data_IF_677717999898
#
_entry.id   IF_677717999898
#
_cell.length_a   1.000
_cell.length_b   1.000
_cell.length_c   1.000
_cell.angle_alpha   90.00
_cell.angle_beta   90.00
_cell.angle_gamma   90.00
#
_symmetry.space_group_name_H-M   'P 1'
#
loop_
_entity.id
_entity.type
_entity.pdbx_description
1 polymer ?
#
# COMPACT_ATOMS: atom_id res chain seq x y z
N UNK A 1 13.72 2.74 -2.82
CA UNK A 1 13.13 2.47 -3.88
C UNK A 1 12.32 3.69 -4.97
N UNK A 2 11.21 4.36 -4.31
CA UNK A 2 10.27 5.18 -5.22
C UNK A 2 11.38 5.90 -6.25
N UNK A 3 12.56 7.09 -5.27
CA UNK A 3 13.17 7.82 -5.94
C UNK A 3 14.50 7.33 -6.67
N UNK A 4 14.67 5.98 -6.48
CA UNK A 4 15.48 5.26 -7.44
C UNK A 4 14.56 5.34 -8.89
N UNK A 5 13.40 5.00 -8.63
CA UNK A 5 12.11 4.46 -9.80
C UNK A 5 12.20 5.73 -10.36
N UNK A 6 12.15 6.80 -9.88
CA UNK A 6 11.82 8.39 -10.30
C UNK A 6 10.26 8.50 -10.46
N UNK A 7 9.74 7.94 -9.09
CA UNK A 7 8.20 8.12 -9.05
C UNK A 7 7.85 9.22 -7.74
N UNK A 8 6.77 9.98 -8.48
CA UNK A 8 6.17 11.21 -7.74
C UNK A 8 6.02 10.34 -6.49
N UNK A 9 6.52 11.07 -5.46
CA UNK A 9 5.40 10.51 -3.86
C UNK A 9 5.68 11.33 -2.67
N UNK A 10 4.82 11.92 -1.98
CA UNK A 10 5.15 12.55 -0.72
C UNK A 10 5.40 11.23 0.37
N UNK A 11 6.09 11.12 1.21
CA UNK A 11 5.94 10.73 2.56
C UNK A 11 6.20 11.63 3.75
N UNK A 12 5.91 11.10 4.96
CA UNK A 12 5.87 11.49 6.34
C UNK A 12 6.89 12.29 6.49
N UNK A 13 8.11 12.24 6.06
CA UNK A 13 9.76 12.67 6.28
C UNK A 13 9.84 13.73 5.28
N UNK A 14 9.16 13.97 4.04
CA UNK A 14 9.36 15.19 3.20
C UNK A 14 8.19 15.81 3.42
N UNK A 15 6.75 15.50 3.24
CA UNK A 15 5.76 16.30 3.73
C UNK A 15 5.42 17.18 5.00
N UNK A 16 5.83 16.32 6.08
CA UNK A 16 5.31 16.58 7.58
C UNK A 16 4.39 16.02 7.94
N UNK A 17 4.27 15.42 8.94
CA UNK A 17 3.01 14.79 9.68
C UNK A 17 1.94 15.33 9.74
N UNK A 18 1.90 16.61 9.88
CA UNK A 18 0.49 17.13 9.87
C UNK A 18 -0.19 17.22 8.94
N UNK A 19 0.38 17.39 7.72
CA UNK A 19 -0.21 17.82 6.52
C UNK A 19 -1.20 16.06 6.23
N UNK A 20 -0.32 15.03 6.51
CA UNK A 20 -0.94 13.96 6.48
C UNK A 20 -2.42 14.01 7.53
N UNK A 21 -2.43 14.48 8.99
CA UNK A 21 -3.40 13.97 9.34
C UNK A 21 -4.54 15.21 9.21
N UNK A 22 -4.02 16.25 8.71
CA UNK A 22 -5.12 17.38 7.98
C UNK A 22 -5.97 16.52 6.80
N UNK A 23 -5.53 16.01 5.98
CA UNK A 23 -6.14 14.94 4.72
C UNK A 23 -6.61 13.80 5.21
N UNK A 24 -7.02 13.61 6.72
CA UNK A 24 -7.15 12.10 7.01
C UNK A 24 -6.64 10.88 6.52
N UNK A 25 -4.94 10.81 6.77
CA UNK A 25 -4.09 10.32 6.17
C UNK A 25 -3.34 9.96 7.88
N UNK A 26 -4.08 9.04 9.09
CA UNK A 26 -2.84 8.65 9.80
C UNK A 26 -1.38 8.27 9.69
N UNK A 27 -1.09 7.75 11.28
CA UNK A 27 0.25 7.53 11.64
C UNK A 27 0.97 6.22 10.41
N UNK A 28 0.25 5.52 10.63
CA UNK A 28 0.37 4.45 9.51
C UNK A 28 0.87 4.24 8.77
N UNK A 29 0.42 5.36 7.60
CA UNK A 29 0.86 5.07 6.39
C UNK A 29 2.12 6.03 6.16
N UNK A 30 3.30 5.62 5.35
CA UNK A 30 4.14 5.96 5.37
C UNK A 30 4.59 6.81 3.92
N UNK A 31 3.96 6.28 2.68
CA UNK A 31 3.83 7.31 1.49
C UNK A 31 2.29 7.19 0.91
N UNK A 32 2.34 8.24 0.32
CA UNK A 32 0.94 8.64 -0.94
C UNK A 32 1.87 8.82 -2.35
N UNK A 33 1.16 8.15 -3.65
CA UNK A 33 1.88 8.32 -4.59
C UNK A 33 0.11 8.22 -5.09
N UNK A 34 0.83 8.92 -6.37
CA UNK A 34 1.88 10.42 -6.92
C UNK A 34 1.94 11.80 -5.69
N UNK A 35 1.39 12.05 -4.80
CA UNK A 35 0.81 12.94 -3.86
C UNK A 35 -0.08 13.03 -3.37
N UNK A 36 -0.01 13.95 -2.05
CA UNK A 36 -0.87 14.29 -1.41
C UNK A 36 -2.00 14.97 -1.67
N UNK A 37 -1.67 15.89 -2.42
CA UNK A 37 -2.71 16.78 -3.63
C UNK A 37 -3.63 16.07 -4.76
N UNK A 38 -2.88 14.89 -5.19
CA UNK A 38 -3.94 13.86 -5.60
C UNK A 38 -4.48 13.13 -4.69
N UNK A 39 -4.27 12.91 -3.72
CA UNK A 39 -4.68 12.47 -2.77
C UNK A 39 -6.10 13.07 -2.98
N UNK A 40 -5.93 14.12 -2.16
CA UNK A 40 -6.91 15.00 -2.33
C UNK A 40 -8.25 15.45 -2.70
N UNK A 41 -7.40 15.47 -4.23
CA UNK A 41 -8.11 15.18 -5.46
C UNK A 41 -9.15 14.40 -5.66
N UNK A 42 -8.26 13.40 -6.02
CA UNK A 42 -9.02 11.47 -5.90
C UNK A 42 -8.53 10.34 -5.56
N UNK A 43 -9.01 10.46 -3.85
CA UNK A 43 -8.38 9.36 -3.20
C UNK A 43 -8.02 7.91 -4.25
N UNK A 44 -9.33 7.63 -4.67
CA UNK A 44 -9.17 6.50 -5.59
C UNK A 44 -8.18 6.14 -6.76
N UNK A 45 -7.55 7.33 -6.72
CA UNK A 45 -6.16 7.23 -7.79
C UNK A 45 -5.14 7.79 -7.19
N UNK A 46 -5.23 7.22 -6.19
CA UNK A 46 -3.52 7.27 -5.32
C UNK A 46 -3.64 6.14 -4.61
N UNK A 47 -2.48 5.75 -5.05
CA UNK A 47 -1.54 4.45 -3.95
C UNK A 47 -0.90 4.89 -2.76
N UNK A 48 -1.95 3.97 -1.52
CA UNK A 48 -1.14 4.61 -0.04
C UNK A 48 -0.50 3.14 0.59
N UNK A 49 0.55 3.62 0.50
CA UNK A 49 1.92 2.32 0.75
C UNK A 49 2.41 2.59 2.86
N UNK A 50 2.35 1.25 3.36
CA UNK A 50 2.90 1.35 4.34
C UNK A 50 4.24 0.06 4.22
N UNK A 51 4.80 -0.08 5.13
CA UNK A 51 6.04 -1.02 5.12
C UNK A 51 5.89 -1.44 6.87
N UNK A 52 6.01 -3.18 6.56
CA UNK A 52 6.28 -3.81 7.77
C UNK A 52 7.61 -5.00 7.32
N UNK A 53 8.32 -5.02 8.10
CA UNK A 53 9.38 -6.34 8.06
C UNK A 53 8.56 -7.34 8.51
N UNK A 54 7.67 -7.36 9.65
CA UNK A 54 7.25 -8.54 9.85
C UNK A 54 5.68 -7.81 9.85
N UNK A 55 4.48 -9.22 9.60
CA UNK A 55 3.42 -8.73 9.81
C UNK A 55 2.65 -9.02 11.18
N UNK A 56 2.88 -10.37 11.38
CA UNK A 56 2.60 -10.69 12.84
C UNK A 56 1.26 -10.38 13.21
N UNK A 57 0.69 -9.91 14.44
CA UNK A 57 -0.69 -9.86 14.88
C UNK A 57 -0.92 -8.10 14.10
N UNK A 58 0.34 -7.33 13.73
CA UNK A 58 0.55 -6.04 13.92
C UNK A 58 0.05 -5.35 12.72
N UNK A 59 -0.79 -6.38 11.27
CA UNK A 59 -1.12 -6.19 10.31
C UNK A 59 -2.77 -5.22 10.77
N UNK A 60 -3.05 -5.61 11.50
CA UNK A 60 -4.73 -5.62 12.35
C UNK A 60 -4.36 -3.64 12.28
N UNK A 61 -3.41 -3.22 12.79
CA UNK A 61 -3.49 -1.61 12.73
C UNK A 61 -3.62 -0.92 11.37
N UNK A 62 -3.00 -1.44 10.81
CA UNK A 62 -3.18 -1.01 9.40
C UNK A 62 -4.81 -1.40 8.76
N UNK A 63 -5.54 -2.36 9.28
CA UNK A 63 -6.98 -2.51 8.84
C UNK A 63 -8.18 -1.48 9.82
N UNK A 64 -7.63 -1.10 10.97
CA UNK A 64 -8.02 -0.38 12.40
C UNK A 64 -7.70 1.68 11.69
N UNK A 65 -6.54 1.32 10.63
CA UNK A 65 -6.83 2.79 10.18
C UNK A 65 -7.40 2.78 9.15
N UNK A 66 -7.22 1.83 8.15
CA UNK A 66 -8.62 1.76 7.33
C UNK A 66 -10.07 2.48 7.74
N UNK A 67 -10.57 1.59 8.67
CA UNK A 67 -11.64 1.72 8.96
C UNK A 67 -11.97 3.13 9.88
N UNK A 68 -11.07 3.94 10.02
CA UNK A 68 -10.75 5.08 11.04
C UNK A 68 -10.57 6.26 10.26
N UNK A 69 -10.44 6.11 8.98
CA UNK A 69 -9.84 7.66 7.63
C UNK A 69 -10.94 7.45 6.36
N UNK A 70 -11.37 6.01 6.60
CA UNK A 70 -12.22 5.73 5.19
C UNK A 70 -11.36 5.69 3.96
N UNK A 71 -10.12 5.52 4.30
CA UNK A 71 -9.03 5.01 3.31
C UNK A 71 -9.86 4.13 2.81
N UNK A 72 -9.88 3.93 0.92
CA UNK A 72 -10.36 2.56 -0.12
C UNK A 72 -9.41 1.81 0.17
N UNK A 73 -8.06 1.93 0.47
CA UNK A 73 -7.14 0.57 0.26
C UNK A 73 -5.80 1.16 0.38
N UNK A 74 -4.97 0.35 1.22
CA UNK A 74 -3.82 -0.04 1.30
C UNK A 74 -3.09 -0.73 1.00
N UNK A 75 -2.02 0.06 0.47
CA UNK A 75 -0.79 -1.44 -0.07
C UNK A 75 0.64 -1.52 1.09
N UNK A 76 0.19 -2.82 1.59
CA UNK A 76 0.72 -2.94 2.78
C UNK A 76 2.28 -4.14 2.22
N UNK A 77 3.25 -3.12 2.02
CA UNK A 77 4.70 -3.87 2.10
C UNK A 77 5.89 -4.41 2.84
N UNK A 78 6.00 -5.87 2.66
CA UNK A 78 6.59 -6.71 3.66
C UNK A 78 7.65 -7.54 3.42
N UNK A 79 8.34 -7.78 3.51
CA UNK A 79 9.60 -9.26 3.63
C UNK A 79 9.25 -10.50 4.54
N UNK A 80 7.75 -10.45 5.29
CA UNK A 80 6.97 -11.53 6.00
C UNK A 80 6.56 -12.80 5.01
N UNK A 81 7.96 -13.54 5.14
CA UNK A 81 7.57 -15.28 3.97
C UNK A 81 6.63 -15.87 4.89
N UNK A 82 5.55 -15.76 5.89
CA UNK A 82 4.65 -16.64 6.35
C UNK A 82 3.44 -15.72 6.80
N UNK A 83 2.96 -15.89 4.88
CA UNK A 83 1.23 -15.53 5.10
C UNK A 83 0.59 -16.88 4.58
N UNK A 84 -0.17 -16.93 5.66
CA UNK A 84 -0.81 -18.16 5.56
C UNK A 84 -2.08 -17.19 4.68
N UNK A 85 -3.13 -18.23 3.89
CA UNK A 85 -4.18 -17.87 2.78
C UNK A 85 -5.70 -17.48 3.60
N UNK A 86 -5.62 -17.62 5.49
CA UNK A 86 -6.57 -17.88 6.09
C UNK A 86 -6.35 -16.05 6.30
N UNK A 87 -4.82 -15.14 6.38
CA UNK A 87 -4.24 -14.29 6.58
C UNK A 87 -4.01 -13.11 5.64
N UNK A 88 -4.33 -14.13 4.62
CA UNK A 88 -4.28 -13.44 2.72
C UNK A 88 -5.74 -12.54 2.38
N UNK A 89 -6.70 -13.77 3.16
CA UNK A 89 -8.21 -13.25 3.09
C UNK A 89 -8.88 -12.45 4.04
N UNK A 90 -8.35 -12.36 5.22
CA UNK A 90 -8.50 -11.60 6.23
C UNK A 90 -8.00 -10.10 6.14
N UNK A 91 -7.17 -10.08 5.38
CA UNK A 91 -6.68 -8.65 5.12
C UNK A 91 -6.99 -8.27 3.43
N UNK A 92 -7.44 -9.09 2.63
CA UNK A 92 -8.28 -8.96 1.58
C UNK A 92 -10.03 -7.58 2.12
N UNK A 93 -10.61 -8.25 3.21
CA UNK A 93 -11.55 -7.96 3.39
C UNK A 93 -11.82 -7.03 3.99
N UNK A 94 -10.50 -6.39 4.73
CA UNK A 94 -10.06 -5.36 5.40
C UNK A 94 -9.28 -4.19 4.12
N UNK A 95 -9.63 -3.91 2.38
CA UNK A 95 -8.84 -3.57 1.56
C UNK A 95 -7.58 -3.47 1.73
N UNK A 96 -6.89 -4.60 2.02
CA UNK A 96 -5.52 -4.41 2.31
C UNK A 96 -4.75 -5.63 1.13
N UNK A 97 -4.01 -4.57 0.15
CA UNK A 97 -3.38 -5.54 -0.65
C UNK A 97 -1.99 -5.73 -0.08
N UNK A 98 -1.61 -6.91 -0.01
CA UNK A 98 -0.15 -7.00 0.46
C UNK A 98 0.90 -7.05 -0.68
N UNK A 99 2.30 -6.39 -0.73
CA UNK A 99 3.33 -6.39 -1.44
C UNK A 99 4.36 -7.40 -0.73
N UNK A 100 4.49 -8.56 -1.56
CA UNK A 100 5.88 -9.35 -1.07
C UNK A 100 6.38 -10.01 -1.76
N UNK A 101 7.62 -10.97 -2.00
CA UNK A 101 8.40 -11.07 -2.78
C UNK A 101 7.39 -12.04 -3.81
N UNK A 102 8.06 -11.97 -5.02
CA UNK A 102 7.16 -13.05 -6.31
C UNK A 102 7.02 -14.20 -5.90
N UNK A 103 8.14 -15.72 -5.38
CA UNK A 103 8.02 -16.50 -4.93
C UNK A 103 7.06 -16.59 -3.54
N UNK A 104 6.43 -15.95 -2.81
CA UNK A 104 5.47 -15.42 -2.00
C UNK A 104 4.08 -15.25 -2.82
N UNK A 105 3.90 -14.36 -3.45
CA UNK A 105 2.81 -14.23 -4.05
C UNK A 105 2.49 -15.23 -5.32
N UNK A 106 3.57 -15.99 -6.18
CA UNK A 106 3.29 -17.11 -6.63
C UNK A 106 3.30 -18.68 -5.96
N UNK A 107 3.00 -18.52 -5.06
CA UNK A 107 2.80 -19.97 -4.52
C UNK A 107 1.51 -20.41 -4.62
N UNK A 108 1.74 -21.81 -4.52
CA UNK A 108 0.71 -22.73 -4.36
C UNK A 108 -1.07 -22.39 -3.48
N UNK A 109 -0.52 -21.75 -2.59
CA UNK A 109 -1.69 -20.93 -1.49
C UNK A 109 -1.74 -19.51 -2.08
N UNK A 110 -1.47 -18.86 -2.77
CA UNK A 110 -1.53 -17.14 -2.80
C UNK A 110 -1.53 -16.87 -3.70
N UNK A 111 -1.47 -17.69 -5.08
CA UNK A 111 -1.18 -17.27 -6.32
C UNK A 111 -2.95 -16.69 -6.88
N UNK A 112 -3.97 -17.22 -6.14
CA UNK A 112 -5.02 -17.14 -7.00
C UNK A 112 -5.73 -15.94 -5.99
N UNK A 113 -4.94 -15.15 -5.28
CA UNK A 113 -5.20 -14.01 -3.97
C UNK A 113 -5.00 -12.87 -4.66
N UNK A 114 -6.71 -12.23 -4.84
CA UNK A 114 -5.80 -10.94 -5.60
C UNK A 114 -5.02 -9.83 -5.19
N UNK A 115 -5.17 -9.72 -3.83
CA UNK A 115 -5.16 -8.90 -2.91
C UNK A 115 -3.39 -9.16 -2.52
N UNK A 116 -2.93 -10.53 -3.29
CA UNK A 116 -1.33 -10.62 -2.87
C UNK A 116 -0.35 -10.12 -4.41
N UNK A 117 0.44 -9.11 -3.89
CA UNK A 117 0.95 -8.70 -5.33
C UNK A 117 2.15 -8.62 -5.17
N UNK A 118 3.49 -9.35 -6.12
CA UNK A 118 4.51 -9.32 -6.12
C UNK A 118 5.20 -7.63 -5.86
N UNK A 119 6.69 -7.56 -5.55
CA UNK A 119 7.20 -6.21 -5.67
C UNK A 119 7.42 -5.77 -6.79
N UNK A 120 7.64 -6.64 -7.71
CA UNK A 120 7.73 -6.77 -9.46
C UNK A 120 6.67 -5.93 -10.06
N UNK A 121 5.66 -6.27 -9.68
CA UNK A 121 4.29 -6.64 -10.18
C UNK A 121 3.55 -4.67 -9.70
N UNK A 122 3.42 -4.99 -8.07
CA UNK A 122 3.34 -3.18 -7.64
C UNK A 122 4.53 -1.72 -8.30
N UNK A 123 6.02 -2.67 -8.17
CA UNK A 123 6.56 -1.43 -8.40
C UNK A 123 6.63 -1.23 -10.50
N UNK A 124 6.46 -1.95 -11.16
CA UNK A 124 6.73 -1.72 -12.61
C UNK A 124 5.28 -1.68 -13.37
N UNK A 125 4.20 -2.49 -12.51
CA UNK A 125 2.80 -2.26 -13.39
C UNK A 125 1.79 -1.42 -12.41
N UNK A 126 1.70 -1.87 -11.26
CA UNK A 126 0.32 -0.91 -10.36
C UNK A 126 0.79 0.06 -10.47
N UNK A 127 2.16 0.99 -9.99
CA UNK A 127 2.55 2.32 -9.53
C UNK A 127 2.65 3.26 -11.04
N UNK A 128 3.37 2.43 -11.91
CA UNK A 128 3.37 3.07 -13.60
C UNK A 128 2.04 3.26 -13.72
N UNK A 129 0.79 2.03 -13.84
CA UNK A 129 -0.29 2.86 -14.40
C UNK A 129 -1.28 3.94 -13.34
N UNK A 130 -1.25 3.62 -12.59
CA UNK A 130 -1.88 4.71 -11.31
C UNK A 130 -1.14 6.65 -11.84
N UNK A 131 0.85 5.95 -12.00
CA UNK A 131 0.99 7.74 -12.47
C UNK A 131 0.57 7.84 -13.87
N UNK A 132 0.06 7.05 -14.42
CA UNK A 132 -0.26 7.59 -16.04
C UNK A 132 -1.72 8.15 -16.16
N UNK A 133 -2.50 7.63 -15.53
CA UNK A 133 -3.38 8.14 -15.03
C UNK A 133 -3.73 9.73 -14.44
N UNK A 134 -2.50 9.95 -14.34
CA UNK A 134 -2.41 11.42 -13.65
C UNK A 134 -1.43 12.25 -14.68
N UNK A 135 -0.53 11.75 -15.53
CA UNK A 135 -0.04 12.31 -16.68
C UNK A 135 -1.00 12.86 -17.71
N UNK A 136 -1.13 14.14 -17.51
CA UNK A 136 -1.98 15.02 -18.86
C UNK A 136 -1.28 15.21 -19.66
#
# INVERSE_FOLDING_TARGET
MYTLLNYDFDSQGKVGRKIFDDVGLGKKVDSVLPSIENFKERRNKTIIGTMKTSLRERWQEVAEEIERTKIPEIHLLTVDEDISESKAAEMSKHNIVVVVYDWIANNEKLKDKRNIVSFEEYFFEEIPAMLNFWKV
#
